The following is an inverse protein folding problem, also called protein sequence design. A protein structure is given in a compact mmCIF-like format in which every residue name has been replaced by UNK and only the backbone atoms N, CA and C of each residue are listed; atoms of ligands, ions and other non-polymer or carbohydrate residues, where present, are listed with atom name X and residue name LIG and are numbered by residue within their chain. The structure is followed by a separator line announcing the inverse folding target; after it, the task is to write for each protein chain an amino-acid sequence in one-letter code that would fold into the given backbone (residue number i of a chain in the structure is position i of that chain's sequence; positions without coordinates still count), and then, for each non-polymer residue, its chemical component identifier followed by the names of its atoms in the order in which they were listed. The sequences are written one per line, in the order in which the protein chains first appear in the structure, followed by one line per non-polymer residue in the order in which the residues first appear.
data_IF_729926190664
#
_entry.id   IF_729926190664
#
_cell.length_a   1.000
_cell.length_b   1.000
_cell.length_c   1.000
_cell.angle_alpha   90.00
_cell.angle_beta   90.00
_cell.angle_gamma   90.00
#
_symmetry.space_group_name_H-M   'P 1'
#
loop_
_entity.id
_entity.type
_entity.pdbx_description
1 polymer ?
#
# COMPACT_ATOMS: atom_id res chain seq x y z
N UNK A 1 -24.90 4.58 -12.53
CA UNK A 1 -23.97 5.04 -11.51
C UNK A 1 -23.91 6.70 -12.23
N UNK A 2 -24.27 7.98 -11.11
CA UNK A 2 -24.51 9.33 -11.74
C UNK A 2 -23.48 9.87 -12.30
N UNK A 3 -23.38 10.50 -13.22
CA UNK A 3 -22.61 11.26 -14.33
C UNK A 3 -21.09 11.96 -13.22
N UNK A 4 -21.67 12.53 -11.89
CA UNK A 4 -20.73 13.13 -10.68
C UNK A 4 -19.69 11.72 -9.82
N UNK A 5 -20.79 11.05 -10.01
CA UNK A 5 -19.81 9.79 -8.80
C UNK A 5 -18.62 9.18 -9.61
N UNK A 6 -18.78 9.12 -11.16
CA UNK A 6 -18.01 8.47 -12.06
C UNK A 6 -16.79 9.69 -12.48
N UNK A 7 -17.10 11.04 -12.29
CA UNK A 7 -15.57 11.55 -12.50
C UNK A 7 -15.08 12.19 -11.05
N UNK A 8 -15.29 11.87 -9.53
CA UNK A 8 -14.79 12.01 -8.45
C UNK A 8 -14.44 10.42 -8.37
N UNK A 9 -14.78 9.36 -9.14
CA UNK A 9 -13.94 8.01 -8.85
C UNK A 9 -12.69 7.93 -9.44
N UNK A 10 -12.87 8.69 -11.23
CA UNK A 10 -11.88 9.14 -11.94
C UNK A 10 -10.42 9.98 -11.46
N UNK A 11 -10.78 10.65 -10.48
CA UNK A 11 -9.69 11.69 -10.12
C UNK A 11 -9.08 11.04 -8.94
N UNK A 12 -10.03 10.41 -8.13
CA UNK A 12 -8.88 9.79 -7.00
C UNK A 12 -8.54 8.26 -7.55
N UNK A 13 -8.79 8.36 -8.53
CA UNK A 13 -7.60 6.67 -9.18
C UNK A 13 -6.75 7.35 -9.59
N UNK A 14 -7.00 8.62 -10.42
CA UNK A 14 -5.45 9.09 -11.06
C UNK A 14 -4.78 9.48 -9.95
N UNK A 15 -5.25 10.47 -8.76
CA UNK A 15 -4.54 10.61 -7.75
C UNK A 15 -3.37 9.65 -6.76
N UNK A 16 -3.93 8.76 -6.49
CA UNK A 16 -3.89 7.42 -6.22
C UNK A 16 -2.80 7.05 -7.26
N UNK A 17 -3.05 6.67 -8.56
CA UNK A 17 -2.14 6.16 -9.59
C UNK A 17 -0.63 7.14 -8.92
N UNK A 18 -0.75 8.39 -9.13
CA UNK A 18 0.53 9.20 -9.42
C UNK A 18 0.82 9.05 -7.95
N UNK A 19 0.43 8.98 -6.75
CA UNK A 19 1.11 8.69 -5.38
C UNK A 19 1.81 7.88 -5.06
N UNK A 20 1.26 6.44 -5.70
CA UNK A 20 1.94 5.26 -5.57
C UNK A 20 3.00 4.84 -6.56
N UNK A 21 2.76 5.84 -7.94
CA UNK A 21 3.98 5.63 -8.86
C UNK A 21 3.40 4.48 -9.78
N UNK A 22 2.06 4.32 -9.61
CA UNK A 22 1.64 2.87 -10.66
C UNK A 22 0.24 3.33 -10.82
N UNK A 23 0.27 2.72 -12.56
CA UNK A 23 -1.01 2.89 -13.57
C UNK A 23 -1.70 1.81 -13.72
N UNK A 24 -2.96 1.67 -12.90
CA UNK A 24 -3.90 0.45 -13.01
C UNK A 24 -3.77 0.24 -14.55
N UNK A 25 -4.12 -0.68 -15.16
CA UNK A 25 -4.73 -1.58 -16.88
C UNK A 25 -5.73 -1.51 -16.04
N UNK A 26 -6.65 -2.28 -14.94
CA UNK A 26 -7.93 -2.12 -15.46
C UNK A 26 -8.38 -1.32 -13.58
N UNK A 27 -9.80 -0.36 -13.95
CA UNK A 27 -9.81 0.15 -13.28
C UNK A 27 -10.83 -0.95 -11.80
N UNK A 28 -11.25 -1.93 -12.28
CA UNK A 28 -11.46 -3.13 -11.07
C UNK A 28 -10.75 -2.79 -9.93
N UNK A 29 -9.51 -2.78 -9.83
CA UNK A 29 -8.66 -3.41 -8.58
C UNK A 29 -8.84 -2.05 -7.97
N UNK A 30 -8.35 -1.16 -8.28
CA UNK A 30 -8.80 0.18 -8.30
C UNK A 30 -9.76 0.77 -7.39
N UNK A 31 -10.57 0.61 -8.32
CA UNK A 31 -12.31 0.88 -7.35
C UNK A 31 -12.65 -0.16 -6.21
N UNK A 32 -12.42 -1.08 -6.02
CA UNK A 32 -12.60 -2.18 -5.57
C UNK A 32 -11.15 -1.39 -4.54
N UNK A 33 -10.23 -0.77 -4.32
CA UNK A 33 -9.09 -0.24 -3.02
C UNK A 33 -9.72 0.61 -2.62
N UNK A 34 -10.42 1.63 -3.19
CA UNK A 34 -11.10 2.82 -2.99
C UNK A 34 -12.59 3.12 -2.37
N UNK A 35 -13.39 1.46 -2.37
CA UNK A 35 -14.60 1.75 -1.79
C UNK A 35 -14.23 1.24 -0.14
N UNK A 36 -14.33 1.97 0.77
CA UNK A 36 -14.71 1.96 2.25
C UNK A 36 -16.07 1.36 2.31
N UNK A 37 -16.17 0.93 3.80
CA UNK A 37 -17.31 0.69 4.78
C UNK A 37 -18.61 0.02 3.99
N UNK A 38 -18.37 -0.75 2.86
CA UNK A 38 -19.18 -1.66 2.32
C UNK A 38 -19.01 -2.76 2.37
N UNK A 39 -20.12 -3.87 2.80
CA UNK A 39 -19.83 -4.81 3.35
C UNK A 39 -19.36 -5.82 1.81
N UNK A 40 -18.14 -6.05 1.90
CA UNK A 40 -17.18 -7.03 1.27
C UNK A 40 -16.50 -5.82 0.25
N UNK A 41 -16.13 -4.78 1.04
CA UNK A 41 -14.95 -3.97 0.42
C UNK A 41 -14.05 -4.22 0.26
N UNK A 42 -12.46 -3.27 0.19
CA UNK A 42 -11.45 -3.76 0.05
C UNK A 42 -10.84 -4.56 1.23
N UNK A 43 -11.37 -5.16 1.91
CA UNK A 43 -10.82 -6.11 2.89
C UNK A 43 -9.84 -6.96 2.45
N UNK A 44 -10.65 -7.87 1.48
CA UNK A 44 -9.94 -8.97 0.44
C UNK A 44 -8.67 -8.48 0.09
N UNK A 45 -8.75 -6.98 -0.96
CA UNK A 45 -7.38 -6.14 -1.24
C UNK A 45 -6.41 -6.31 -0.01
N UNK A 46 -6.74 -5.90 1.25
CA UNK A 46 -6.24 -5.33 2.37
C UNK A 46 -5.34 -6.78 2.83
N UNK A 47 -6.25 -7.68 2.72
CA UNK A 47 -5.31 -8.88 3.25
C UNK A 47 -4.61 -9.12 2.40
N UNK A 48 -4.82 -9.19 0.89
CA UNK A 48 -3.52 -9.50 0.44
C UNK A 48 -2.40 -8.14 0.93
N UNK A 49 -2.63 -7.57 0.46
CA UNK A 49 -2.02 -6.44 0.66
C UNK A 49 -0.62 -6.59 1.84
N UNK A 50 -1.04 -7.12 2.83
CA UNK A 50 -0.33 -7.17 4.45
C UNK A 50 0.34 -8.17 3.95
N UNK A 51 0.15 -9.22 3.61
CA UNK A 51 0.86 -10.50 3.04
C UNK A 51 2.15 -10.18 1.95
N UNK A 52 1.36 -9.21 1.07
CA UNK A 52 2.73 -9.17 0.17
C UNK A 52 3.70 -7.78 0.90
N UNK A 53 3.08 -6.94 1.54
CA UNK A 53 4.05 -6.11 2.24
C UNK A 53 4.82 -6.61 2.90
N UNK A 54 4.65 -7.47 3.65
CA UNK A 54 5.75 -8.09 4.92
C UNK A 54 6.82 -9.41 3.81
N UNK A 55 6.08 -9.65 2.80
CA UNK A 55 7.14 -10.78 1.77
C UNK A 55 7.84 -9.95 0.86
N UNK A 56 7.71 -8.64 0.48
CA UNK A 56 8.60 -7.52 -0.11
C UNK A 56 9.65 -7.13 1.26
N UNK A 57 9.30 -7.04 2.27
CA UNK A 57 10.25 -6.70 3.46
C UNK A 57 10.91 -7.89 3.92
N UNK A 58 10.56 -8.84 3.64
CA UNK A 58 11.74 -10.47 4.38
C UNK A 58 12.46 -10.51 3.21
N UNK A 59 12.43 -10.04 1.65
CA UNK A 59 13.58 -10.22 0.64
C UNK A 59 14.51 -9.05 1.56
N UNK A 60 14.16 -7.89 1.82
CA UNK A 60 15.39 -6.66 2.21
C UNK A 60 16.00 -7.11 3.56
N UNK A 61 15.24 -7.75 4.62
CA UNK A 61 15.95 -8.07 5.58
C UNK A 61 16.91 -9.10 5.83
N UNK A 62 16.23 -10.06 5.00
CA UNK A 62 16.98 -11.57 4.80
C UNK A 62 18.45 -11.60 3.77
N UNK A 63 18.57 -10.11 2.46
CA UNK A 63 19.34 -9.93 2.01
C UNK A 63 20.80 -9.23 2.79
N UNK A 64 20.18 -8.39 3.83
CA UNK A 64 20.58 -7.76 4.76
C UNK A 64 21.66 -7.94 6.37
N UNK A 65 21.11 -9.32 5.84
CA UNK A 65 21.91 -10.62 7.23
C UNK A 65 21.67 -9.64 8.59
N UNK A 66 20.11 -9.38 8.87
CA UNK A 66 20.01 -8.64 9.80
C UNK A 66 19.45 -9.56 10.86
N UNK A 67 19.93 -10.09 12.39
CA UNK A 67 18.98 -10.83 13.58
C UNK A 67 17.72 -10.52 13.49
N UNK A 68 17.09 -12.32 13.41
CA UNK A 68 15.45 -12.31 13.73
C UNK A 68 14.64 -11.59 15.15
N UNK A 69 15.21 -11.18 16.03
CA UNK A 69 14.72 -10.25 17.13
C UNK A 69 14.27 -8.80 16.40
N UNK A 70 15.03 -8.35 15.53
CA UNK A 70 14.86 -7.29 14.45
C UNK A 70 13.71 -7.41 13.42
N UNK A 71 13.44 -8.28 13.49
CA UNK A 71 12.50 -8.91 12.44
C UNK A 71 11.40 -8.22 12.87
N UNK A 72 10.40 -8.74 14.24
CA UNK A 72 9.37 -8.39 14.25
C UNK A 72 8.94 -7.16 14.57
N UNK A 73 10.29 -6.30 15.70
CA UNK A 73 9.90 -5.76 15.70
C UNK A 73 10.08 -4.14 14.66
N UNK A 74 11.10 -4.81 13.54
CA UNK A 74 11.02 -4.05 12.23
C UNK A 74 9.72 -4.12 11.44
N UNK A 75 8.94 -5.34 11.51
CA UNK A 75 7.50 -5.16 10.41
C UNK A 75 6.50 -4.57 11.38
N UNK A 76 6.30 -4.80 12.93
CA UNK A 76 5.43 -3.43 13.87
C UNK A 76 6.13 -2.19 13.26
N UNK A 77 7.56 -1.72 13.22
CA UNK A 77 7.42 -0.06 12.74
C UNK A 77 7.10 0.27 11.70
N UNK A 78 7.56 -0.81 10.84
CA UNK A 78 7.40 -0.40 9.14
C UNK A 78 5.68 -0.64 8.67
N UNK A 79 5.45 -1.36 8.95
CA UNK A 79 4.05 -2.21 8.53
C UNK A 79 2.83 -2.41 9.40
N UNK A 80 3.24 -1.84 10.27
CA UNK A 80 2.39 -1.90 11.72
C UNK A 80 1.47 -0.47 11.68
N UNK A 81 -0.20 -1.00 11.87
CA UNK A 81 -1.02 -0.08 11.63
C UNK A 81 -0.72 1.84 12.12
N UNK A 82 -0.14 1.95 13.15
CA UNK A 82 0.28 3.24 13.13
C UNK A 82 1.42 4.06 11.94
N UNK A 83 2.29 3.08 11.62
CA UNK A 83 2.72 3.93 10.73
C UNK A 83 2.45 3.51 9.56
N UNK A 84 1.44 2.77 8.64
CA UNK A 84 0.77 3.15 7.64
C UNK A 84 -0.12 3.71 7.69
N UNK A 85 -0.65 4.27 8.67
CA UNK A 85 -1.91 5.63 9.13
C UNK A 85 -1.04 6.59 8.68
N UNK A 86 0.18 6.67 9.33
CA UNK A 86 1.05 7.92 9.40
C UNK A 86 1.46 7.99 7.79
N UNK A 87 1.54 7.47 7.48
CA UNK A 87 2.41 7.12 5.71
C UNK A 87 1.11 7.44 4.70
N UNK A 88 -0.03 6.76 4.81
CA UNK A 88 -1.26 7.29 4.34
C UNK A 88 -1.75 8.96 4.56
N UNK A 89 -2.00 9.28 5.36
CA UNK A 89 -1.73 10.53 5.83
C UNK A 89 -0.58 11.70 5.33
N UNK A 90 0.67 11.00 5.30
CA UNK A 90 1.95 12.14 4.83
C UNK A 90 1.31 12.16 3.48
N UNK A 91 1.38 10.85 2.69
CA UNK A 91 1.16 11.15 1.38
C UNK A 91 0.15 11.47 0.54
N UNK A 92 -0.79 11.88 1.15
CA UNK A 92 -2.12 12.26 1.05
C UNK A 92 -3.09 11.66 0.16
N UNK A 93 -2.60 10.43 0.29
CA UNK A 93 -3.48 9.07 0.14
C UNK A 93 -4.57 8.95 0.66
N UNK A 94 -4.86 9.50 2.31
CA UNK A 94 -6.26 9.38 2.58
C UNK A 94 -7.78 10.24 2.35
N UNK A 95 -7.31 11.37 1.51
CA UNK A 95 -8.34 11.69 1.08
C UNK A 95 -8.45 11.44 -0.53
N UNK A 96 -8.05 10.01 -0.63
CA UNK A 96 -8.66 9.16 -2.39
C UNK A 96 -9.66 8.71 -2.29
N UNK A 97 -9.83 7.92 -0.57
CA UNK A 97 -10.63 7.19 -0.47
C UNK A 97 -12.07 7.69 -0.51
N UNK A 98 -12.92 6.76 -1.01
CA UNK A 98 -14.51 6.80 -1.60
C UNK A 98 -15.29 6.27 0.01
N UNK A 99 -15.25 7.03 0.84
CA UNK A 99 -15.78 6.98 2.00
C UNK A 99 -17.37 8.09 1.50
N UNK A 100 -19.29 7.19 1.90
CA UNK A 100 -19.90 7.87 1.89
C UNK A 100 -20.17 9.25 2.96
N UNK A 101 -19.16 10.20 2.37
CA UNK A 101 -19.04 11.31 3.43
C UNK A 101 -18.91 10.61 5.01
N UNK A 102 -17.80 9.38 5.29
CA UNK A 102 -17.87 9.64 6.62
C UNK A 102 -16.33 9.45 6.57
N UNK A 103 -15.63 10.32 7.74
CA UNK A 103 -13.95 10.59 7.82
C UNK A 103 -13.63 8.76 7.82
N UNK A 104 -12.18 8.72 7.68
CA UNK A 104 -11.73 7.53 8.10
C UNK A 104 -10.70 7.64 8.56
N UNK A 105 -11.47 6.63 9.52
CA UNK A 105 -10.32 6.53 10.80
C UNK A 105 -8.91 5.53 11.15
N UNK A 106 -8.42 6.36 11.98
CA UNK A 106 -6.67 5.38 11.35
C UNK A 106 -6.68 3.93 11.38
N UNK A 107 -7.30 2.98 12.06
CA UNK A 107 -7.44 1.75 11.60
C UNK A 107 -8.04 1.48 9.44
N UNK A 108 -8.68 2.36 9.61
CA UNK A 108 -9.23 2.28 7.98
C UNK A 108 -7.80 3.00 7.11
N UNK A 109 -7.58 3.97 7.72
CA UNK A 109 -6.26 4.60 6.70
C UNK A 109 -4.87 3.38 6.25
N UNK A 110 -4.73 2.65 7.26
CA UNK A 110 -3.98 1.68 7.16
C UNK A 110 -4.35 0.22 6.19
N UNK A 111 -5.85 -0.25 6.56
CA UNK A 111 -6.54 -1.10 5.62
C UNK A 111 -6.56 -0.58 4.46
N UNK A 112 -6.18 0.89 4.17
CA UNK A 112 -6.43 1.71 2.80
C UNK A 112 -5.58 1.60 2.04
N UNK A 113 -4.63 1.44 2.55
CA UNK A 113 -2.89 1.86 2.07
C UNK A 113 -2.72 0.26 1.87
N UNK A 114 -2.81 -0.67 2.89
CA UNK A 114 -3.09 -2.14 2.09
C UNK A 114 -3.83 -2.76 0.96
N UNK A 115 -4.95 -2.22 1.06
CA UNK A 115 -5.64 -2.56 -0.39
C UNK A 115 -4.93 -2.23 -1.69
N UNK A 116 -4.63 -0.64 -2.04
CA UNK A 116 -4.16 -0.15 -2.60
C UNK A 116 -2.60 -1.17 -3.28
N UNK A 117 -2.08 -1.09 -2.12
CA UNK A 117 -0.85 -2.68 -2.41
C UNK A 117 -1.33 -3.72 -2.96
N UNK A 118 -2.38 -3.69 -2.31
CA UNK A 118 -3.31 -5.58 -2.83
C UNK A 118 -3.70 -5.24 -4.51
N UNK A 119 -4.08 -4.22 -4.79
CA UNK A 119 -4.72 -3.84 -5.82
C UNK A 119 -3.37 -3.57 -6.86
N UNK A 120 -2.66 -3.33 -6.72
CA UNK A 120 -1.34 -3.04 -7.17
C UNK A 120 -0.66 -4.51 -7.64
N UNK A 121 -0.61 -5.38 -6.88
CA UNK A 121 -0.20 -6.91 -6.96
C UNK A 121 -1.01 -7.65 -7.87
N UNK A 122 -2.41 -7.46 -7.77
CA UNK A 122 -3.20 -8.00 -8.63
C UNK A 122 -3.34 -7.49 -9.79
N UNK A 123 -3.19 -6.31 -10.10
CA UNK A 123 -3.38 -5.54 -11.31
C UNK A 123 -2.22 -5.79 -12.36
N UNK A 124 -1.14 -5.91 -11.14
CA UNK A 124 0.37 -6.22 -12.29
C UNK A 124 0.09 -7.07 -13.00
N UNK A 125 -0.65 -8.36 -13.03
CA UNK A 125 -0.31 -9.94 -12.67
C UNK A 125 0.53 -10.37 -11.31
N UNK A 126 0.57 -10.02 -10.57
CA UNK A 126 1.21 -10.66 -9.55
C UNK A 126 2.54 -10.39 -9.32
N UNK A 127 3.36 -9.08 -10.15
CA UNK A 127 4.29 -8.78 -9.89
C UNK A 127 4.68 -8.11 -8.17
N UNK A 128 5.90 -9.04 -7.41
CA UNK A 128 6.78 -8.31 -6.45
C UNK A 128 7.15 -7.25 -6.75
N UNK A 129 7.77 -6.90 -7.94
CA UNK A 129 8.56 -5.97 -8.09
C UNK A 129 7.74 -4.43 -8.06
N UNK A 130 6.30 -4.29 -8.87
CA UNK A 130 5.79 -3.37 -8.93
C UNK A 130 5.29 -3.55 -7.64
N UNK A 131 5.42 -3.95 -6.61
CA UNK A 131 4.93 -3.83 -5.15
C UNK A 131 6.03 -2.59 -4.13
N UNK A 132 6.94 -3.85 -4.75
CA UNK A 132 8.46 -3.32 -3.84
C UNK A 132 8.62 -2.05 -4.44
N UNK A 133 8.24 -1.20 -6.00
CA UNK A 133 8.70 0.12 -6.37
C UNK A 133 7.18 1.06 -5.62
N UNK A 134 6.08 0.40 -5.27
CA UNK A 134 5.07 0.94 -4.88
C UNK A 134 5.11 1.78 -3.42
N UNK A 135 6.11 0.46 -2.40
CA UNK A 135 6.34 0.77 -1.19
C UNK A 135 7.93 1.59 -0.89
N UNK A 136 8.30 2.00 -1.79
CA UNK A 136 9.19 2.65 -2.53
C UNK A 136 8.95 3.89 -2.43
N UNK A 137 7.77 4.08 -3.72
CA UNK A 137 8.01 5.39 -3.99
C UNK A 137 6.87 6.26 -2.71
N UNK A 138 5.96 5.16 -1.74
CA UNK A 138 5.27 5.61 -0.80
C UNK A 138 6.42 6.07 0.95
N UNK A 139 7.88 5.80 0.18
CA UNK A 139 8.78 6.00 1.39
C UNK A 139 8.51 4.25 2.87
N UNK A 140 7.86 3.69 2.57
CA UNK A 140 7.67 2.68 3.63
C UNK A 140 9.14 1.75 3.19
N UNK A 141 9.51 1.48 2.14
CA UNK A 141 11.11 0.72 2.12
C UNK A 141 11.94 1.97 1.70
N UNK A 142 12.68 1.73 2.83
CA UNK A 142 13.88 2.81 2.32
C UNK A 142 15.16 1.93 0.92
N UNK A 143 15.32 2.67 0.12
CA UNK A 143 16.37 2.49 -1.09
C UNK A 143 17.82 1.85 0.02
N UNK A 144 17.93 0.41 0.44
CA UNK A 144 19.12 0.10 1.16
C UNK A 144 20.58 0.03 0.25
N UNK A 145 20.88 1.46 0.44
CA UNK A 145 22.23 2.06 -0.43
C UNK A 145 22.73 0.24 0.32
N UNK A 146 23.33 -0.43 -0.37
CA UNK A 146 24.46 -1.58 0.29
C UNK A 146 25.63 -0.72 0.45
N UNK A 147 26.19 -1.16 2.03
CA UNK A 147 27.69 -0.57 1.62
C UNK A 147 28.41 -1.79 1.59
N UNK A 148 29.07 -1.46 0.88
CA UNK A 148 30.30 -3.06 0.45
C UNK A 148 30.29 -4.19 1.33
N UNK A 149 30.55 -5.36 1.29
CA UNK A 149 30.64 -6.20 2.26
C UNK A 149 32.10 -5.28 2.59
N UNK A 150 32.60 -5.21 4.06
CA UNK A 150 34.08 -5.60 4.38
C UNK A 150 34.25 -7.32 3.91
N UNK A 151 35.61 -7.56 3.47
CA UNK A 151 35.82 -8.77 3.18
C UNK A 151 36.45 -8.87 4.07
N UNK A 152 36.29 -10.40 4.79
CA UNK A 152 36.78 -10.89 6.11
C UNK A 152 38.22 -10.96 5.94
#
# INVERSE_FOLDING_TARGET
MDSFQQQEQRRQQQRTEELIGYRFRSNKYITEALTLCVPGGNYRLAVVGDCKMGSAMVDEWYLGNTPRKNWTTMRENLLGNINLTRVTRATGLAACVMSEGLPCSDKQAATFLEAVIGAVYVDSGYDMERVKSAMKTLGILQVVVFSPLRPD
#
